data_IF_727468550359
#
_entry.id   IF_727468550359
#
_cell.length_a   1.000
_cell.length_b   1.000
_cell.length_c   1.000
_cell.angle_alpha   90.00
_cell.angle_beta   90.00
_cell.angle_gamma   90.00
#
_symmetry.space_group_name_H-M   'P 1'
#
loop_
_entity.id
_entity.type
_entity.pdbx_description
1 polymer ?
#
# COMPACT_ATOMS: atom_id res chain seq x y z
N UNK A 1 -24.35 32.48 -6.26
CA UNK A 1 -23.34 31.67 -5.32
C UNK A 1 -23.65 31.81 -4.17
N UNK A 2 -24.26 30.82 -3.34
CA UNK A 2 -25.26 30.81 -1.97
C UNK A 2 -24.03 31.18 -0.55
N UNK A 3 -24.60 32.26 -0.28
CA UNK A 3 -23.54 32.61 0.85
C UNK A 3 -24.14 31.91 2.25
N UNK A 4 -23.40 30.96 2.84
CA UNK A 4 -24.17 30.67 4.33
C UNK A 4 -24.59 32.05 5.63
N UNK A 5 -25.57 31.74 5.98
CA UNK A 5 -26.36 32.91 6.96
C UNK A 5 -26.48 32.33 8.17
N UNK A 6 -26.41 31.24 8.61
CA UNK A 6 -26.33 30.68 9.95
C UNK A 6 -25.09 30.09 10.72
N UNK A 7 -24.63 30.29 11.65
CA UNK A 7 -23.64 29.73 12.41
C UNK A 7 -22.96 27.98 12.17
N UNK A 8 -24.69 26.98 12.03
CA UNK A 8 -24.89 26.17 11.55
C UNK A 8 -24.49 25.50 10.45
N UNK A 9 -24.94 26.32 9.65
CA UNK A 9 -24.67 26.10 7.72
C UNK A 9 -23.08 26.39 7.55
N UNK A 10 -22.61 27.32 8.38
CA UNK A 10 -21.51 27.64 7.82
C UNK A 10 -20.36 26.74 8.47
N UNK A 11 -20.82 26.04 9.78
CA UNK A 11 -20.08 24.81 10.63
C UNK A 11 -19.95 23.33 9.81
N UNK A 12 -21.45 23.48 9.09
CA UNK A 12 -21.53 22.19 8.07
C UNK A 12 -20.77 22.47 6.61
N UNK A 13 -20.77 23.56 5.78
CA UNK A 13 -20.29 23.69 5.15
C UNK A 13 -18.35 23.67 5.57
N UNK A 14 -18.23 23.57 6.57
CA UNK A 14 -16.47 23.53 6.74
C UNK A 14 -16.56 22.50 7.04
N UNK A 15 -17.44 21.54 7.33
CA UNK A 15 -16.99 20.05 8.32
C UNK A 15 -16.74 19.61 6.51
N UNK A 16 -17.94 19.49 5.63
CA UNK A 16 -18.28 19.19 4.48
C UNK A 16 -17.07 19.25 3.13
N UNK A 17 -16.27 21.07 3.24
CA UNK A 17 -15.12 21.14 2.63
C UNK A 17 -14.10 19.93 3.21
N UNK A 18 -13.58 20.44 4.27
CA UNK A 18 -12.52 19.35 4.90
C UNK A 18 -12.79 17.96 4.78
N UNK A 19 -13.81 17.19 5.02
CA UNK A 19 -13.97 16.04 4.69
C UNK A 19 -13.86 15.96 2.71
N UNK A 20 -14.05 16.81 2.39
CA UNK A 20 -13.99 16.30 0.43
C UNK A 20 -12.45 16.64 0.27
N UNK A 21 -11.46 17.74 1.37
CA UNK A 21 -10.24 18.34 0.85
C UNK A 21 -9.69 16.68 1.42
N UNK A 22 -9.69 16.09 2.34
CA UNK A 22 -9.30 15.08 3.14
C UNK A 22 -9.28 13.72 1.79
N UNK A 23 -10.21 13.41 2.23
CA UNK A 23 -10.59 12.43 0.57
C UNK A 23 -9.90 12.19 -0.41
N UNK A 24 -10.09 13.52 -1.02
CA UNK A 24 -9.02 13.58 -2.51
C UNK A 24 -7.76 13.89 -2.22
N UNK A 25 -7.50 14.66 -1.18
CA UNK A 25 -5.85 14.42 -1.01
C UNK A 25 -5.21 13.14 -0.22
N UNK A 26 -5.86 12.26 0.12
CA UNK A 26 -5.73 10.80 0.03
C UNK A 26 -5.61 10.37 -1.02
N UNK A 27 -6.44 10.51 -2.09
CA UNK A 27 -6.75 9.62 -3.00
C UNK A 27 -5.31 10.37 -3.86
N UNK A 28 -4.71 11.71 -4.16
CA UNK A 28 -3.58 12.36 -4.53
C UNK A 28 -2.60 11.56 -3.67
N UNK A 29 -2.72 11.58 -2.49
CA UNK A 29 -1.34 10.66 -1.89
C UNK A 29 -1.17 9.21 -2.64
N UNK A 30 -2.27 8.62 -2.38
CA UNK A 30 -2.91 7.36 -3.51
C UNK A 30 -1.78 7.08 -4.41
N UNK A 31 -1.89 8.41 -5.70
CA UNK A 31 -1.29 8.05 -6.78
C UNK A 31 0.19 8.77 -6.81
N UNK A 32 0.74 9.26 -5.89
CA UNK A 32 2.17 9.72 -5.65
C UNK A 32 2.65 8.46 -4.86
N UNK A 33 2.71 7.82 -4.04
CA UNK A 33 2.62 6.66 -3.43
C UNK A 33 2.70 5.61 -4.04
N UNK A 34 1.59 4.86 -5.23
CA UNK A 34 2.00 4.16 -6.49
C UNK A 34 2.94 4.61 -7.33
N UNK A 35 3.28 6.08 -7.79
CA UNK A 35 4.79 5.70 -8.82
C UNK A 35 6.06 5.84 -7.71
N UNK A 36 6.09 6.13 -6.45
CA UNK A 36 7.25 5.77 -5.99
C UNK A 36 7.57 3.85 -5.61
N UNK A 37 6.35 3.44 -5.66
CA UNK A 37 6.63 2.26 -5.35
C UNK A 37 6.59 1.53 -6.84
N UNK A 38 5.94 1.94 -7.57
CA UNK A 38 6.35 1.48 -9.30
C UNK A 38 8.03 1.48 -9.41
N UNK A 39 8.39 2.73 -9.39
CA UNK A 39 10.19 3.13 -9.21
C UNK A 39 10.87 2.01 -8.50
N UNK A 40 10.14 1.77 -7.31
CA UNK A 40 11.31 0.75 -6.32
C UNK A 40 10.77 -0.71 -7.03
N UNK A 41 9.71 -1.20 -7.42
CA UNK A 41 9.48 -2.72 -8.15
C UNK A 41 9.88 -2.40 -9.55
N UNK A 42 10.71 -1.61 -10.24
CA UNK A 42 10.95 -1.98 -11.70
C UNK A 42 12.74 -1.62 -10.77
N UNK A 43 13.19 -1.07 -10.49
CA UNK A 43 14.26 -0.71 -10.00
C UNK A 43 15.04 -2.08 -9.71
N UNK A 44 13.96 -2.48 -8.66
CA UNK A 44 14.48 -4.21 -8.12
C UNK A 44 14.13 -5.05 -8.57
N UNK A 45 13.43 -4.57 -9.99
CA UNK A 45 12.86 -6.18 -10.45
C UNK A 45 11.76 -7.29 -9.92
N UNK A 46 11.18 -6.32 -9.04
CA UNK A 46 10.41 -6.85 -8.07
C UNK A 46 8.93 -7.39 -8.85
N UNK A 47 8.49 -8.73 -9.32
CA UNK A 47 7.41 -8.91 -9.80
C UNK A 47 6.41 -9.05 -8.81
N UNK A 48 6.73 -9.17 -7.70
CA UNK A 48 5.33 -9.58 -6.65
C UNK A 48 4.94 -8.03 -6.50
N UNK A 49 5.94 -7.15 -6.22
CA UNK A 49 5.50 -5.61 -6.14
C UNK A 49 4.57 -4.48 -7.23
N UNK A 50 5.07 -5.17 -8.22
CA UNK A 50 4.15 -5.27 -9.75
C UNK A 50 2.78 -5.56 -9.54
N UNK A 51 2.41 -6.61 -9.27
CA UNK A 51 0.84 -7.41 -8.51
C UNK A 51 0.34 -6.98 -7.52
N UNK A 52 1.43 -6.56 -6.60
CA UNK A 52 0.52 -5.62 -5.44
C UNK A 52 -0.02 -4.65 -5.94
N UNK A 53 1.20 -3.62 -6.87
CA UNK A 53 0.57 -2.27 -7.38
C UNK A 53 -0.79 -2.33 -8.28
N UNK A 54 -1.00 -3.37 -8.83
CA UNK A 54 -2.08 -3.48 -9.78
C UNK A 54 -3.03 -3.95 -8.86
N UNK A 55 -3.31 -4.61 -7.93
CA UNK A 55 -4.54 -4.61 -6.61
C UNK A 55 -4.70 -3.30 -6.03
N UNK A 56 -3.59 -2.45 -5.50
CA UNK A 56 -3.45 -1.39 -5.52
C UNK A 56 -4.73 -0.27 -5.93
N UNK A 57 -4.07 -0.39 -7.33
CA UNK A 57 -4.58 0.84 -7.66
C UNK A 57 -6.21 0.39 -8.61
N UNK A 58 -6.68 -0.88 -8.36
CA UNK A 58 -7.98 -1.66 -8.37
C UNK A 58 -8.56 -0.94 -6.92
N UNK A 59 -7.90 -0.91 -5.72
CA UNK A 59 -8.51 -0.56 -4.72
C UNK A 59 -8.56 1.36 -4.99
N UNK A 60 -7.82 2.19 -5.35
CA UNK A 60 -8.03 3.48 -5.19
C UNK A 60 -9.26 3.51 -6.49
N UNK A 61 -9.20 2.87 -7.24
CA UNK A 61 -10.38 3.10 -8.13
C UNK A 61 -11.51 2.45 -7.64
N UNK A 62 -12.08 1.63 -6.85
CA UNK A 62 -12.96 1.06 -5.67
C UNK A 62 -13.24 2.78 -5.10
N UNK A 63 -12.01 3.28 -4.36
CA UNK A 63 -12.13 4.35 -3.25
C UNK A 63 -12.88 5.51 -4.11
N UNK A 64 -12.19 5.71 -5.10
CA UNK A 64 -12.92 6.66 -5.88
C UNK A 64 -13.99 6.52 -6.52
N UNK A 65 -15.02 5.66 -6.29
CA UNK A 65 -16.10 5.18 -7.10
C UNK A 65 -17.27 5.41 -5.42
N UNK A 66 -16.84 4.94 -4.82
CA UNK A 66 -17.35 4.96 -3.17
C UNK A 66 -17.15 6.67 -2.82
N UNK A 67 -16.66 7.29 -3.10
CA UNK A 67 -16.11 8.54 -2.77
C UNK A 67 -17.56 9.15 -3.59
N UNK A 68 -17.63 9.30 -4.99
CA UNK A 68 -18.80 9.76 -5.73
C UNK A 68 -20.07 9.94 -4.98
N UNK A 69 -20.55 8.40 -4.12
CA UNK A 69 -21.46 8.33 -3.36
C UNK A 69 -21.62 9.31 -2.08
N UNK A 70 -20.06 8.85 -1.19
CA UNK A 70 -20.31 9.86 -0.61
C UNK A 70 -20.60 11.54 -0.82
N UNK A 71 -20.14 12.02 -1.35
CA UNK A 71 -20.64 13.58 -2.11
C UNK A 71 -21.60 13.53 -2.39
N UNK A 72 -22.88 12.89 -3.02
CA UNK A 72 -23.97 12.70 -3.23
C UNK A 72 -24.90 12.59 -1.97
N UNK A 73 -24.36 11.99 -1.15
CA UNK A 73 -25.24 12.13 0.51
C UNK A 73 -25.00 13.25 0.86
N UNK A 74 -23.63 14.08 0.36
CA UNK A 74 -23.23 15.42 1.69
C UNK A 74 -24.21 15.95 0.61
N UNK A 75 -23.96 16.25 -0.36
CA UNK A 75 -25.09 17.15 -1.12
C UNK A 75 -26.14 16.95 -1.57
N UNK A 76 -27.56 15.50 -0.42
CA UNK A 76 -28.58 15.49 -0.43
C UNK A 76 -29.29 16.37 0.63
N UNK A 77 -28.06 16.26 1.56
CA UNK A 77 -28.83 16.27 2.85
C UNK A 77 -28.44 17.82 2.98
N UNK A 78 -27.78 18.34 2.12
CA UNK A 78 -27.41 19.75 2.08
C UNK A 78 -28.83 20.64 1.20
N UNK A 79 -29.06 20.06 0.48
CA UNK A 79 -30.32 20.33 -0.50
C UNK A 79 -31.77 20.27 0.12
N UNK A 80 -31.62 19.02 1.03
CA UNK A 80 -33.08 18.96 1.94
C UNK A 80 -33.01 20.30 2.76
N UNK A 81 -32.02 20.50 3.63
CA UNK A 81 -31.74 21.77 4.41
C UNK A 81 -32.18 23.24 4.00
N UNK A 82 -32.48 23.16 2.49
CA UNK A 82 -32.39 24.40 1.13
C UNK A 82 -31.39 25.11 1.45
N UNK A 83 -30.13 24.88 1.81
CA UNK A 83 -28.75 25.19 1.99
C UNK A 83 -28.14 25.77 0.29
N UNK A 84 -28.20 24.54 -0.31
CA UNK A 84 -27.36 25.06 -1.53
C UNK A 84 -28.62 24.59 -2.86
N UNK A 85 -28.69 24.76 -3.76
CA UNK A 85 -29.47 24.63 -5.08
C UNK A 85 -29.44 23.56 -5.81
N UNK A 86 -30.52 23.05 -5.80
CA UNK A 86 -31.01 21.56 -6.28
C UNK A 86 -30.10 21.28 -7.29
N UNK A 87 -29.45 22.19 -8.22
CA UNK A 87 -29.02 22.68 -9.19
C UNK A 87 -27.51 21.86 -9.67
N UNK A 88 -26.91 21.96 -7.80
CA UNK A 88 -25.22 22.05 -8.03
C UNK A 88 -24.95 20.73 -7.80
N UNK A 89 -25.56 19.59 -7.57
CA UNK A 89 -25.47 18.20 -7.94
C UNK A 89 -25.37 17.78 -9.48
N UNK A 90 -26.18 18.41 -10.33
CA UNK A 90 -26.57 18.33 -11.79
C UNK A 90 -25.00 18.79 -12.67
N UNK A 91 -24.27 19.87 -11.83
CA UNK A 91 -23.50 20.32 -12.54
C UNK A 91 -22.22 20.21 -11.76
N UNK A 92 -22.17 19.36 -10.60
CA UNK A 92 -20.59 18.45 -10.38
C UNK A 92 -20.76 17.15 -10.85
N UNK A 93 -21.83 16.81 -10.42
CA UNK A 93 -21.98 14.95 -11.14
C UNK A 93 -21.24 14.44 -12.23
N UNK A 94 -20.98 15.26 -13.48
CA UNK A 94 -19.90 14.77 -14.50
C UNK A 94 -19.00 14.76 -14.11
N UNK A 95 -18.24 15.46 -13.80
CA UNK A 95 -16.99 15.79 -12.75
C UNK A 95 -16.55 15.22 -11.76
N UNK A 96 -17.33 14.64 -11.17
CA UNK A 96 -17.21 13.51 -9.75
C UNK A 96 -16.91 12.53 -10.51
N UNK A 97 -18.02 11.54 -12.06
CA UNK A 97 -17.84 10.43 -12.57
C UNK A 97 -16.55 10.18 -13.07
N UNK A 98 -16.19 11.50 -13.69
CA UNK A 98 -15.16 11.27 -15.11
C UNK A 98 -14.19 10.81 -14.22
N UNK A 99 -14.16 11.16 -13.11
CA UNK A 99 -12.47 11.39 -12.32
C UNK A 99 -11.98 9.50 -12.14
N UNK A 100 -13.08 8.53 -11.69
CA UNK A 100 -12.91 7.58 -11.88
C UNK A 100 -13.11 6.74 -13.06
N UNK A 101 -13.88 7.01 -13.63
CA UNK A 101 -13.42 6.80 -15.09
C UNK A 101 -12.01 6.49 -16.12
N UNK A 102 -11.57 7.94 -15.57
CA UNK A 102 -10.01 7.53 -16.23
C UNK A 102 -9.10 7.10 -15.37
N UNK A 103 -9.24 6.79 -13.86
CA UNK A 103 -8.74 6.06 -13.66
C UNK A 103 -8.82 4.60 -13.89
N UNK A 104 -9.93 3.93 -14.07
CA UNK A 104 -10.46 2.52 -14.46
C UNK A 104 -9.66 2.65 -15.68
N UNK A 105 -9.47 3.73 -16.87
CA UNK A 105 -8.71 3.61 -17.69
C UNK A 105 -7.28 3.20 -17.22
N UNK A 106 -6.80 4.08 -16.71
CA UNK A 106 -5.53 3.72 -16.48
C UNK A 106 -5.09 2.15 -15.67
N UNK A 107 -5.99 1.62 -14.64
CA UNK A 107 -6.08 0.59 -14.82
C UNK A 107 -5.79 -0.46 -15.29
N UNK A 108 -6.47 -0.37 -16.63
CA UNK A 108 -6.41 -0.94 -17.11
C UNK A 108 -4.95 -0.91 -18.39
N UNK A 109 -4.64 0.01 -18.53
CA UNK A 109 -3.67 -0.14 -19.19
C UNK A 109 -2.57 -0.40 -18.08
N UNK A 110 -2.25 0.39 -17.02
CA UNK A 110 -1.35 -0.84 -16.03
C UNK A 110 -1.40 -2.20 -16.15
N UNK A 111 -2.37 -3.01 -15.77
CA UNK A 111 -2.64 -4.06 -15.82
C UNK A 111 -2.19 -4.74 -17.32
N UNK A 112 -2.26 -4.24 -18.59
CA UNK A 112 -1.43 -4.63 -19.45
C UNK A 112 -0.25 -4.53 -20.03
N UNK A 113 0.55 -3.60 -19.40
CA UNK A 113 1.50 -3.14 -19.38
C UNK A 113 1.99 -4.26 -17.89
N UNK A 114 2.12 -3.97 -16.47
CA UNK A 114 2.49 -5.40 -15.93
C UNK A 114 2.36 -6.65 -16.31
N UNK A 115 0.89 -7.17 -17.13
CA UNK A 115 1.31 -8.58 -17.91
C UNK A 115 2.41 -8.67 -18.97
N UNK A 116 2.77 -7.70 -19.66
CA UNK A 116 4.03 -8.09 -20.23
C UNK A 116 5.43 -7.81 -19.57
N UNK A 117 5.16 -6.99 -18.44
CA UNK A 117 6.62 -6.97 -17.23
C UNK A 117 6.69 -8.11 -16.71
N UNK A 118 5.37 -9.23 -15.91
CA UNK A 118 5.78 -10.24 -15.42
C UNK A 118 6.24 -11.17 -16.25
N UNK A 119 6.32 -11.63 -17.42
CA UNK A 119 6.94 -12.60 -17.90
C UNK A 119 8.63 -12.09 -18.30
N UNK A 120 9.35 -10.82 -18.25
CA UNK A 120 9.85 -10.08 -18.55
C UNK A 120 11.15 -10.64 -17.38
N UNK A 121 10.39 -9.91 -16.36
CA UNK A 121 10.80 -10.47 -14.82
C UNK A 121 10.87 -12.10 -14.12
N UNK A 122 10.00 -12.68 -14.84
CA UNK A 122 9.93 -14.23 -14.82
C UNK A 122 11.04 -14.78 -15.95
N UNK A 123 11.17 -14.32 -17.06
CA UNK A 123 12.34 -14.69 -17.64
C UNK A 123 13.69 -14.52 -17.23
N UNK A 124 13.70 -12.54 -16.87
CA UNK A 124 15.27 -12.30 -16.04
C UNK A 124 15.48 -13.24 -14.99
N UNK A 125 14.69 -13.87 -13.83
CA UNK A 125 14.63 -14.32 -12.43
C UNK A 125 15.15 -15.99 -13.06
N UNK A 126 14.64 -16.96 -14.09
CA UNK A 126 15.16 -17.67 -14.77
C UNK A 126 16.82 -17.84 -15.00
N UNK A 127 17.20 -16.81 -15.89
CA UNK A 127 18.30 -16.74 -16.29
C UNK A 127 19.20 -16.74 -14.69
N UNK A 128 19.27 -15.74 -14.11
CA UNK A 128 20.09 -15.73 -12.74
C UNK A 128 19.97 -16.55 -11.87
N UNK A 129 18.81 -17.01 -11.24
CA UNK A 129 19.21 -17.73 -10.42
C UNK A 129 18.30 -19.41 -10.26
N UNK A 130 19.20 -20.11 -11.72
CA UNK A 130 19.19 -21.21 -11.70
C UNK A 130 19.68 -22.30 -10.72
N UNK A 131 20.67 -21.91 -9.99
CA UNK A 131 21.33 -23.41 -9.41
C UNK A 131 21.02 -23.53 -8.03
N UNK A 132 19.99 -22.74 -7.13
CA UNK A 132 19.33 -23.87 -6.28
C UNK A 132 18.07 -23.11 -5.76
N UNK A 133 16.86 -23.59 -5.97
CA UNK A 133 15.42 -23.32 -6.02
C UNK A 133 15.20 -23.24 -4.21
N UNK A 134 16.10 -23.75 -3.85
CA UNK A 134 15.48 -23.65 -1.98
C UNK A 134 15.76 -21.81 -1.71
N UNK A 135 17.11 -21.11 -2.13
CA UNK A 135 17.61 -19.85 -1.71
C UNK A 135 16.31 -19.33 -2.69
N UNK A 136 16.03 -19.53 -3.72
CA UNK A 136 15.14 -18.65 -4.36
C UNK A 136 13.92 -18.27 -4.47
N UNK A 137 13.42 -19.10 -3.03
CA UNK A 137 12.03 -19.54 -2.70
C UNK A 137 12.34 -18.79 -1.39
N UNK A 138 13.53 -18.68 -0.62
CA UNK A 138 13.49 -17.99 0.68
C UNK A 138 14.05 -16.18 0.33
N UNK A 139 14.19 -16.06 -0.93
CA UNK A 139 14.23 -14.59 -1.42
C UNK A 139 13.11 -14.39 -1.97
N UNK A 140 12.15 -14.83 -2.55
CA UNK A 140 11.07 -14.55 -2.74
C UNK A 140 10.29 -13.94 -1.56
N UNK A 141 10.23 -15.35 -0.38
CA UNK A 141 9.33 -14.98 0.56
C UNK A 141 9.78 -13.71 1.64
N UNK A 142 11.13 -13.09 1.52
CA UNK A 142 11.56 -11.95 1.85
C UNK A 142 11.42 -11.12 1.42
N UNK A 143 11.48 -10.85 -0.31
CA UNK A 143 10.41 -9.78 -1.29
C UNK A 143 8.82 -9.55 -1.18
N UNK A 144 8.23 -10.72 -0.97
CA UNK A 144 6.77 -10.13 -0.52
C UNK A 144 6.32 -9.50 0.85
N UNK A 145 7.53 -10.31 1.92
CA UNK A 145 7.77 -9.75 3.80
C UNK A 145 7.76 -7.96 3.35
N UNK A 146 9.08 -7.72 2.76
CA UNK A 146 8.71 -5.78 2.44
C UNK A 146 8.37 -5.44 1.68
N UNK A 147 7.27 -6.12 1.05
CA UNK A 147 6.32 -5.50 -0.47
C UNK A 147 5.12 -5.37 0.71
N UNK A 148 4.46 -6.16 1.22
CA UNK A 148 3.71 -6.49 2.27
C UNK A 148 3.72 -4.85 3.19
N UNK A 149 5.12 -4.96 3.77
CA UNK A 149 5.22 -3.66 4.92
C UNK A 149 5.03 -2.61 3.90
N UNK A 150 5.44 -2.08 3.05
CA UNK A 150 4.73 -0.82 2.12
C UNK A 150 3.63 -0.47 1.63
N UNK A 151 2.43 -1.71 1.12
CA UNK A 151 1.21 -1.60 1.55
C UNK A 151 0.74 -1.48 2.58
N UNK A 152 0.99 -1.85 3.44
CA UNK A 152 0.71 -2.14 4.84
C UNK A 152 1.08 -0.53 5.68
N UNK A 153 1.56 -0.03 4.98
CA UNK A 153 1.91 1.42 5.93
C UNK A 153 0.98 2.47 4.77
N UNK A 154 0.44 1.77 4.01
CA UNK A 154 0.06 2.82 2.83
C UNK A 154 -1.72 3.13 3.46
N UNK A 155 -2.29 1.92 3.32
CA UNK A 155 -3.47 1.63 3.93
C UNK A 155 -3.58 1.74 5.59
N UNK A 156 -2.87 1.37 6.24
CA UNK A 156 -2.83 1.86 7.81
C UNK A 156 -2.87 3.51 8.09
N UNK A 157 -2.04 4.37 6.71
CA UNK A 157 -1.71 5.72 7.23
C UNK A 157 -3.12 6.29 6.75
N UNK A 158 -3.62 5.92 5.36
CA UNK A 158 -4.67 6.29 4.82
C UNK A 158 -6.12 6.25 5.80
N UNK A 159 -6.35 4.97 6.22
CA UNK A 159 -7.35 4.78 7.54
C UNK A 159 -7.20 5.78 8.78
N UNK A 160 -5.91 5.81 9.11
CA UNK A 160 -5.58 6.92 10.16
C UNK A 160 -5.99 8.22 10.15
N UNK A 161 -5.68 8.61 8.80
CA UNK A 161 -5.74 10.13 8.57
C UNK A 161 -7.03 10.24 8.24
N UNK A 162 -7.91 9.28 7.40
CA UNK A 162 -9.63 9.62 7.82
C UNK A 162 -9.19 9.52 8.62
N UNK A 163 -9.72 8.79 9.70
CA UNK A 163 -10.18 8.21 11.10
C UNK A 163 -9.89 9.93 12.41
N UNK A 164 -8.72 10.36 11.70
CA UNK A 164 -8.24 11.33 12.92
C UNK A 164 -8.98 12.92 12.29
N UNK A 165 -9.19 13.42 10.80
CA UNK A 165 -9.95 14.05 10.39
C UNK A 165 -11.24 14.39 10.60
N UNK A 166 -12.14 13.02 10.30
CA UNK A 166 -13.45 12.77 10.02
C UNK A 166 -14.21 12.24 11.27
N UNK A 167 -14.01 11.75 11.88
CA UNK A 167 -14.36 11.21 13.23
C UNK A 167 -13.82 11.80 14.48
N UNK A 168 -12.54 11.66 14.61
CA UNK A 168 -11.80 12.14 15.64
C UNK A 168 -11.82 13.79 15.77
N UNK A 169 -11.70 14.36 15.08
CA UNK A 169 -11.52 16.03 15.08
C UNK A 169 -13.06 16.75 16.17
N UNK A 170 -13.74 15.78 16.16
CA UNK A 170 -15.06 16.82 16.49
C UNK A 170 -15.40 16.53 17.91
N UNK A 171 -14.18 15.86 18.96
CA UNK A 171 -14.11 15.56 20.30
C UNK A 171 -12.71 15.16 21.09
N UNK A 172 -12.26 16.46 21.51
CA UNK A 172 -10.56 16.00 21.86
C UNK A 172 -10.06 15.09 22.90
N UNK A 173 -11.19 13.33 22.83
CA UNK A 173 -11.11 12.51 23.78
C UNK A 173 -9.92 12.23 23.66
N UNK A 174 -9.69 10.95 25.19
CA UNK A 174 -8.55 10.51 25.03
C UNK A 174 -8.07 9.65 23.59
N UNK A 175 -8.88 9.30 22.94
CA UNK A 175 -8.82 8.56 21.60
C UNK A 175 -8.07 9.51 20.28
N UNK A 176 -8.48 10.75 20.47
CA UNK A 176 -7.87 11.54 19.40
C UNK A 176 -5.93 11.86 19.66
N UNK A 177 -5.77 11.49 20.94
CA UNK A 177 -4.16 12.08 21.34
C UNK A 177 -3.67 10.18 20.98
N UNK A 178 -4.41 9.49 21.36
CA UNK A 178 -4.56 7.68 21.12
C UNK A 178 -3.99 7.49 19.44
N UNK A 179 -5.25 7.92 18.78
CA UNK A 179 -4.88 8.15 16.81
C UNK A 179 -3.79 8.56 16.62
N UNK A 180 -3.14 10.11 17.09
CA UNK A 180 -2.45 10.66 16.39
C UNK A 180 -1.01 10.72 16.97
N UNK A 181 -0.45 9.17 18.50
CA UNK A 181 0.24 8.66 18.78
C UNK A 181 0.64 7.33 17.47
N UNK A 182 -0.94 6.66 17.37
CA UNK A 182 -0.68 5.63 16.57
C UNK A 182 0.00 5.57 15.29
N UNK A 183 0.03 7.01 14.59
CA UNK A 183 0.54 7.03 12.99
C UNK A 183 2.06 6.99 13.20
N UNK A 184 2.90 7.62 14.34
CA UNK A 184 4.62 7.46 14.33
C UNK A 184 4.87 6.13 14.96
N UNK A 185 3.96 5.92 15.58
CA UNK A 185 4.40 4.37 15.83
C UNK A 185 4.05 3.10 14.96
N UNK A 186 2.90 3.34 14.24
CA UNK A 186 3.09 2.47 13.24
C UNK A 186 4.39 2.38 12.06
N UNK A 187 4.83 3.87 11.63
CA UNK A 187 5.96 4.15 11.29
C UNK A 187 6.94 3.62 11.72
N UNK A 188 7.23 3.96 12.98
CA UNK A 188 8.51 2.77 13.57
C UNK A 188 8.28 1.47 13.78
N UNK A 189 6.87 0.58 13.63
CA UNK A 189 6.96 -0.87 13.71
C UNK A 189 7.58 -1.59 12.68
N UNK A 190 6.75 -0.75 11.24
CA UNK A 190 6.93 -1.11 10.22
C UNK A 190 9.13 -1.16 9.22
N UNK A 191 9.21 -0.49 9.89
CA UNK A 191 10.36 -0.06 9.84
C UNK A 191 11.00 -1.28 10.53
N UNK A 192 10.64 -1.12 11.97
CA UNK A 192 11.93 -2.06 12.64
C UNK A 192 11.60 -3.35 12.02
N UNK A 193 10.28 -4.14 11.29
CA UNK A 193 10.05 -5.21 10.89
C UNK A 193 10.71 -5.31 9.60
N UNK A 194 10.54 -4.21 9.18
CA UNK A 194 12.23 -3.76 7.66
C UNK A 194 13.08 -4.58 8.01
N UNK A 195 13.74 -4.06 9.02
CA UNK A 195 15.37 -4.18 9.79
C UNK A 195 15.59 -5.09 9.74
N UNK A 196 14.50 -5.74 11.18
CA UNK A 196 14.61 -7.03 11.75
C UNK A 196 14.46 -8.42 10.72
N UNK A 197 14.14 -8.45 9.70
CA UNK A 197 13.96 -9.42 8.83
C UNK A 197 15.00 -9.62 7.85
N UNK A 198 15.80 -8.22 7.82
CA UNK A 198 16.99 -7.99 6.92
C UNK A 198 18.20 -8.42 7.72
N UNK A 199 18.08 -8.41 9.25
CA UNK A 199 19.25 -8.72 10.36
C UNK A 199 19.03 -10.24 10.72
N UNK A 200 18.09 -11.17 10.70
CA UNK A 200 17.29 -12.33 10.65
C UNK A 200 17.29 -12.15 12.05
N UNK A 201 17.07 -11.21 12.47
CA UNK A 201 16.76 -10.97 14.21
C UNK A 201 15.49 -11.54 14.86
N UNK A 202 14.99 -13.14 14.63
CA UNK A 202 14.39 -14.23 15.38
C UNK A 202 13.22 -13.03 16.77
N UNK A 203 14.01 -12.73 17.80
CA UNK A 203 13.36 -12.58 18.64
C UNK A 203 12.64 -10.98 18.32
N UNK A 204 13.13 -10.21 17.72
CA UNK A 204 12.33 -9.16 17.46
C UNK A 204 11.49 -9.18 16.30
N UNK A 205 11.45 -10.18 15.64
CA UNK A 205 10.14 -10.29 14.25
C UNK A 205 9.47 -11.30 15.09
N UNK A 206 9.77 -12.06 16.39
CA UNK A 206 8.93 -12.43 17.52
C UNK A 206 7.37 -11.16 17.56
N UNK A 207 8.56 -10.61 18.25
CA UNK A 207 7.85 -8.89 18.68
C UNK A 207 7.06 -8.06 17.37
N UNK A 208 7.51 -8.34 16.05
CA UNK A 208 6.51 -7.56 15.56
C UNK A 208 5.10 -8.74 15.12
N UNK A 209 5.65 -9.70 15.26
CA UNK A 209 4.52 -10.57 14.74
C UNK A 209 3.56 -10.31 16.19
N UNK A 210 3.97 -10.29 17.60
CA UNK A 210 2.61 -9.72 18.37
C UNK A 210 2.57 -8.70 18.38
N UNK A 211 2.94 -7.53 17.76
CA UNK A 211 2.39 -6.09 17.78
C UNK A 211 1.24 -6.19 16.32
N UNK A 212 1.79 -7.11 15.28
CA UNK A 212 0.24 -7.31 14.06
C UNK A 212 -0.74 -8.17 14.19
N UNK A 213 -0.60 -8.64 15.38
CA UNK A 213 -2.12 -9.71 15.92
C UNK A 213 -2.69 -8.14 16.83
N UNK A 214 -1.51 -7.42 17.90
CA UNK A 214 -2.71 -6.40 18.39
C UNK A 214 -3.05 -5.50 17.63
N UNK A 215 -2.82 -5.09 16.36
CA UNK A 215 -2.64 -4.54 15.18
C UNK A 215 -4.24 -4.83 14.86
N UNK A 216 -3.96 -6.04 14.04
CA UNK A 216 -5.43 -6.57 14.22
C UNK A 216 -6.67 -6.82 14.88
N UNK A 217 -6.38 -6.84 16.06
CA UNK A 217 -7.15 -7.02 17.32
C UNK A 217 -8.26 -5.17 17.04
N UNK A 218 -7.02 -4.54 16.99
CA UNK A 218 -7.16 -2.97 17.00
C UNK A 218 -8.40 -2.42 15.84
N UNK A 219 -8.04 -3.16 14.70
CA UNK A 219 -8.94 -2.68 13.53
C UNK A 219 -10.44 -3.27 13.81
N UNK A 220 -10.20 -4.81 14.02
CA UNK A 220 -11.26 -5.26 14.36
C UNK A 220 -12.39 -4.64 15.36
N UNK A 221 -11.69 -4.15 16.45
CA UNK A 221 -12.61 -3.50 17.31
C UNK A 221 -13.05 -2.19 16.56
N UNK A 222 -12.09 -1.36 16.24
CA UNK A 222 -12.79 -0.05 15.25
C UNK A 222 -13.99 -0.53 14.45
N UNK A 223 -13.58 -1.29 13.33
CA UNK A 223 -14.51 -2.15 12.91
C UNK A 223 -16.08 -2.13 13.75
N UNK A 224 -15.79 -3.08 14.13
CA UNK A 224 -16.57 -3.48 15.45
C UNK A 224 -17.40 -2.04 15.49
N UNK A 225 -17.20 -0.85 16.42
CA UNK A 225 -17.02 0.65 16.87
C UNK A 225 -18.02 1.14 15.63
N UNK A 226 -17.47 0.65 14.68
CA UNK A 226 -17.97 1.87 13.47
C UNK A 226 -19.58 1.49 13.16
N UNK A 227 -19.98 0.10 13.28
CA UNK A 227 -21.62 -0.62 13.01
C UNK A 227 -22.04 -0.38 14.88
N UNK A 228 -21.36 -0.35 15.60
CA UNK A 228 -22.48 -0.16 16.96
C UNK A 228 -23.25 0.69 17.18
N UNK A 229 -24.45 0.50 17.45
CA UNK A 229 -25.38 1.45 17.59
C UNK A 229 -24.94 3.16 18.48
N UNK A 230 -24.05 2.82 19.68
CA UNK A 230 -24.03 4.00 20.34
C UNK A 230 -22.99 4.74 19.76
N UNK A 231 -22.24 4.51 18.81
CA UNK A 231 -21.20 5.30 17.80
C UNK A 231 -21.03 5.86 16.56
N UNK A 232 -22.26 4.85 15.90
CA UNK A 232 -23.20 4.74 14.86
C UNK A 232 -22.93 6.78 14.15
N UNK A 233 -23.85 7.29 14.39
CA UNK A 233 -23.93 8.90 14.03
C UNK A 233 -22.89 9.32 13.82
N UNK A 234 -21.31 9.06 14.53
CA UNK A 234 -20.52 9.55 14.38
C UNK A 234 -19.84 9.21 12.79
N UNK A 235 -19.97 7.98 12.75
CA UNK A 235 -19.16 7.17 11.42
C UNK A 235 -20.01 7.59 10.42
N UNK A 236 -21.15 7.89 10.66
CA UNK A 236 -21.86 8.04 9.10
C UNK A 236 -21.14 8.70 8.29
N UNK A 237 -21.15 9.92 8.16
CA UNK A 237 -20.14 10.26 7.03
C UNK A 237 -19.12 9.95 6.16
N UNK A 238 -18.38 9.47 7.00
CA UNK A 238 -17.20 8.38 6.41
C UNK A 238 -17.22 6.91 6.43
N UNK A 239 -18.30 6.55 6.52
CA UNK A 239 -18.37 5.18 6.62
C UNK A 239 -17.97 4.06 5.60
N UNK A 240 -18.68 4.76 4.23
CA UNK A 240 -18.46 3.49 3.10
C UNK A 240 -16.99 3.04 3.01
N UNK A 241 -16.07 4.39 2.96
CA UNK A 241 -14.69 4.78 2.38
C UNK A 241 -13.87 3.92 3.73
N UNK A 242 -13.83 4.29 5.23
CA UNK A 242 -13.41 3.63 6.32
C UNK A 242 -13.78 2.40 6.28
N UNK A 243 -14.98 2.22 5.89
CA UNK A 243 -15.07 0.10 6.03
C UNK A 243 -14.12 -0.41 4.90
N UNK A 244 -14.04 0.45 3.60
CA UNK A 244 -13.10 -0.01 2.24
C UNK A 244 -11.47 -0.01 3.09
N UNK A 245 -11.31 0.84 3.85
CA UNK A 245 -10.24 0.87 3.95
C UNK A 245 -9.39 -0.04 5.40
N UNK A 246 -10.18 -0.58 5.74
CA UNK A 246 -10.39 -1.53 7.24
C UNK A 246 -10.58 -2.41 6.82
N UNK A 247 -11.64 -3.21 5.81
CA UNK A 247 -11.49 -4.47 5.50
C UNK A 247 -10.15 -5.10 4.32
N UNK A 248 -9.46 -4.13 3.92
CA UNK A 248 -8.10 -4.18 3.11
C UNK A 248 -7.11 -4.21 4.45
N UNK A 249 -7.37 -3.40 5.20
CA UNK A 249 -5.76 -3.76 6.16
C UNK A 249 -5.81 -4.94 6.82
N UNK A 250 -7.02 -5.15 7.32
CA UNK A 250 -7.02 -6.37 8.20
C UNK A 250 -6.73 -7.92 7.34
N UNK A 251 -7.32 -7.95 6.18
CA UNK A 251 -6.92 -8.60 4.76
C UNK A 251 -5.47 -8.48 4.51
N UNK A 252 -4.38 -7.55 4.33
CA UNK A 252 -3.45 -7.38 4.18
C UNK A 252 -2.40 -8.00 5.44
N UNK A 253 -2.79 -7.39 7.11
CA UNK A 253 -2.17 -7.68 7.97
C UNK A 253 -2.34 -9.60 8.02
N UNK A 254 -3.36 -9.84 7.88
CA UNK A 254 -3.22 -11.57 8.24
C UNK A 254 -2.65 -12.51 7.66
N UNK A 255 -2.52 -11.72 6.16
CA UNK A 255 -1.44 -12.02 4.85
C UNK A 255 0.00 -11.83 6.03
N UNK A 256 0.07 -10.74 6.07
CA UNK A 256 1.09 -10.24 6.83
C UNK A 256 2.16 -10.79 7.80
N UNK A 257 0.94 -11.29 8.78
CA UNK A 257 1.07 -12.54 10.12
C UNK A 257 1.90 -13.83 9.27
N UNK A 258 1.38 -14.16 8.64
CA UNK A 258 1.45 -15.44 7.62
C UNK A 258 2.95 -15.53 7.42
N UNK A 259 2.98 -14.66 6.44
CA UNK A 259 4.15 -13.90 5.74
C UNK A 259 5.50 -14.41 6.74
N UNK A 260 5.37 -13.14 7.79
CA UNK A 260 5.84 -13.02 8.65
C UNK A 260 6.65 -14.67 9.35
N UNK A 261 5.51 -15.40 9.39
CA UNK A 261 6.31 -16.42 10.04
C UNK A 261 6.97 -17.47 9.60
N UNK A 262 6.59 -17.61 7.79
CA UNK A 262 7.19 -17.95 6.91
C UNK A 262 9.07 -17.47 6.84
N UNK A 263 8.89 -16.22 7.04
CA UNK A 263 10.64 -15.52 6.81
C UNK A 263 11.03 -15.94 8.30
N UNK A 264 10.00 -16.02 9.23
CA UNK A 264 11.07 -16.66 11.08
C UNK A 264 11.37 -18.03 10.75
N UNK A 265 11.18 -18.72 10.08
CA UNK A 265 11.19 -20.32 10.10
C UNK A 265 12.58 -20.41 8.91
N UNK A 266 12.43 -19.68 7.74
CA UNK A 266 13.69 -19.19 6.62
C UNK A 266 14.88 -18.84 7.47
N UNK A 267 15.26 -17.86 8.69
CA UNK A 267 16.20 -17.63 9.31
C UNK A 267 17.31 -18.52 9.31
N UNK A 268 18.63 -17.98 9.62
CA UNK A 268 19.90 -18.74 9.38
C UNK A 268 19.92 -19.87 8.44
N UNK A 269 19.21 -20.03 7.45
CA UNK A 269 19.53 -20.64 6.27
C UNK A 269 20.24 -20.11 5.00
N UNK A 270 21.57 -19.41 5.61
CA UNK A 270 22.49 -18.51 4.97
C UNK A 270 21.86 -17.43 3.46
N UNK A 271 20.39 -17.05 3.63
CA UNK A 271 19.44 -15.88 3.44
C UNK A 271 20.70 -14.50 3.30
N UNK A 272 21.24 -14.37 4.62
CA UNK A 272 22.16 -13.00 4.93
C UNK A 272 22.72 -12.60 3.97
N UNK A 273 23.79 -13.16 3.14
CA UNK A 273 24.65 -12.66 2.49
C UNK A 273 24.01 -11.99 0.98
N UNK A 274 23.17 -12.58 0.58
CA UNK A 274 22.23 -12.07 -0.62
C UNK A 274 21.57 -10.85 -0.35
N UNK A 275 21.33 -10.92 0.90
CA UNK A 275 20.34 -9.56 1.25
C UNK A 275 21.19 -8.65 1.38
N UNK A 276 22.63 -8.16 1.98
CA UNK A 276 23.40 -7.36 2.29
C UNK A 276 24.35 -7.29 1.22
N UNK A 277 24.43 -7.64 0.31
CA UNK A 277 25.44 -7.79 -0.52
C UNK A 277 25.96 -5.91 -0.68
N UNK A 278 26.98 -5.45 -0.28
CA UNK A 278 28.07 -4.50 -0.35
C UNK A 278 27.50 -3.77 -1.36
N UNK A 279 26.93 -2.77 -1.67
CA UNK A 279 27.05 -1.85 -2.99
C UNK A 279 28.24 -1.86 -3.59
N UNK A 280 29.32 -2.76 -4.21
CA UNK A 280 30.72 -2.39 -4.15
C UNK A 280 31.36 -3.60 -4.76
N UNK A 281 30.70 -4.52 -5.44
CA UNK A 281 31.17 -5.47 -6.16
C UNK A 281 30.60 -5.12 -7.61
N UNK A 282 31.64 -4.77 -8.55
CA UNK A 282 30.92 -4.69 -9.87
C UNK A 282 30.67 -6.30 -10.48
N UNK A 283 29.10 -5.93 -11.07
CA UNK A 283 28.57 -7.45 -11.95
C UNK A 283 30.16 -7.90 -12.41
N UNK A 284 30.28 -9.28 -11.93
CA UNK A 284 30.87 -10.08 -12.68
C UNK A 284 30.00 -10.27 -13.87
N UNK A 285 30.49 -9.46 -14.82
CA UNK A 285 30.09 -10.01 -15.87
C UNK A 285 30.73 -11.48 -16.77
N UNK A 286 29.54 -11.74 -16.18
CA UNK A 286 29.90 -13.92 -16.94
C UNK A 286 29.15 -13.30 -18.54
N UNK A 287 30.03 -12.28 -18.82
CA UNK A 287 29.79 -12.75 -20.55
C UNK A 287 30.58 -13.54 -20.70
N UNK A 288 29.79 -14.74 -21.42
CA UNK A 288 30.34 -15.81 -21.96
C UNK A 288 30.87 -15.50 -23.53
N UNK A 289 32.01 -14.62 -23.39
CA UNK A 289 33.29 -14.23 -25.02
C UNK A 289 34.78 -14.25 -24.52
N UNK A 290 35.00 -14.88 -23.26
CA UNK A 290 36.34 -14.69 -23.54
C UNK A 290 37.63 -16.38 -23.87
N UNK A 291 36.33 -17.61 -24.06
CA UNK A 291 36.91 -18.56 -24.36
C UNK A 291 37.06 -18.75 -26.12
N UNK A 292 37.86 -17.25 -27.06
CA UNK A 292 38.00 -17.56 -27.97
C UNK A 292 39.01 -16.50 -28.59
N UNK A 293 39.52 -15.74 -28.16
CA UNK A 293 41.15 -14.77 -28.69
C UNK A 293 42.02 -14.86 -27.53
N UNK A 294 42.85 -16.22 -27.64
CA UNK A 294 43.77 -16.58 -27.53
C UNK A 294 44.88 -17.74 -28.00
N UNK A 295 44.73 -17.58 -29.40
CA UNK A 295 45.36 -18.96 -29.85
C UNK A 295 47.18 -18.73 -29.49
N UNK A 296 47.12 -19.71 -28.56
CA UNK A 296 48.24 -21.07 -28.32
C UNK A 296 48.02 -22.26 -29.15
N UNK A 297 48.67 -22.11 -30.08
CA UNK A 297 48.93 -22.96 -31.50
C UNK A 297 49.24 -23.96 -30.68
N UNK A 298 49.03 -25.55 -30.69
CA UNK A 298 49.55 -26.69 -30.30
C UNK A 298 50.71 -27.12 -30.80
N UNK A 299 52.16 -27.35 -29.73
CA UNK A 299 53.20 -27.77 -30.01
C UNK A 299 52.98 -28.97 -30.57
N UNK A 300 53.31 -29.33 -32.01
CA UNK A 300 53.19 -30.59 -32.53
C UNK A 300 54.01 -31.24 -31.93
N UNK A 301 53.75 -32.43 -31.44
CA UNK A 301 55.05 -33.43 -31.30
C UNK A 301 56.04 -34.33 -32.38
N UNK A 302 56.70 -34.01 -31.91
CA UNK A 302 58.04 -34.76 -33.11
C UNK A 302 58.52 -36.10 -32.40
N UNK A 303 58.72 -36.70 -32.99
CA UNK A 303 58.91 -38.13 -32.43
C UNK A 303 60.06 -38.44 -33.66
N UNK A 304 61.40 -38.25 -33.51
CA UNK A 304 62.62 -39.15 -33.70
C UNK A 304 63.67 -38.60 -32.70
#
# INVERSE_FOLDING_TARGET
>A
MYIPNTHWTWSFAIVTLVQTVVTLGLECFGFIYELVLVYDALRMKNTIQVIGLCACNFGLLIYGAVQVRQIKNAVSVLADMEKISPVVWAESEPFLIIIPCIVALGSLLMTFVAWKLYDEFAWTIYKHISADLRMKRRYLTYQIYIALLKFDFFFFLGFTVQFLVVVSSSKHDAEFYLTIIAVPVTVIILLCGAIFVRREFTAGMITIILLLFAALGYFCFKLFRMYATATFPQYLPARPSMTFFAIITLILIVITIIISCICVHNFNCGLKPHINKKKGRPEEKTTELSDNVNGQVPSRMMID
#
